data_IF_158733456427
#
_entry.id   IF_158733456427
#
_cell.length_a   1.000
_cell.length_b   1.000
_cell.length_c   1.000
_cell.angle_alpha   90.00
_cell.angle_beta   90.00
_cell.angle_gamma   90.00
#
_symmetry.space_group_name_H-M   'P 1'
#
loop_
_entity.id
_entity.type
_entity.pdbx_description
1 polymer ?
#
# COMPACT_ATOMS: atom_id res chain seq x y z
N UNK A 1 62.95 12.48 9.12
CA UNK A 1 62.54 11.05 8.20
C UNK A 1 62.06 10.22 9.26
N UNK A 2 60.53 10.85 9.47
CA UNK A 2 59.33 9.97 10.05
C UNK A 2 58.42 9.21 9.14
N UNK A 3 58.82 7.94 9.43
CA UNK A 3 57.75 6.67 8.70
C UNK A 3 56.46 6.83 9.26
N UNK A 4 55.77 7.40 7.99
CA UNK A 4 54.20 6.74 8.31
C UNK A 4 54.03 5.85 7.91
N UNK A 5 53.49 4.84 9.54
CA UNK A 5 53.37 3.56 9.40
C UNK A 5 51.92 3.24 8.82
N UNK A 6 51.69 3.07 7.72
CA UNK A 6 50.02 2.27 6.43
C UNK A 6 50.21 1.40 7.22
N UNK A 7 48.84 1.09 7.90
CA UNK A 7 48.34 -0.02 8.72
C UNK A 7 48.22 -0.75 7.02
N UNK A 8 48.63 -2.38 7.32
CA UNK A 8 48.25 -3.45 6.48
C UNK A 8 47.11 -3.89 5.94
N UNK A 9 46.81 -4.06 4.54
CA UNK A 9 45.73 -4.29 3.58
C UNK A 9 44.90 -5.29 4.26
N UNK A 10 45.53 -6.05 5.14
CA UNK A 10 44.37 -7.42 5.74
C UNK A 10 43.48 -6.95 6.67
N UNK A 11 43.64 -5.86 7.05
CA UNK A 11 42.16 -5.38 8.21
C UNK A 11 41.44 -4.59 6.80
N UNK A 12 41.90 -4.00 6.32
CA UNK A 12 40.63 -3.14 5.16
C UNK A 12 39.99 -4.35 4.08
N UNK A 13 40.34 -5.43 4.29
CA UNK A 13 39.73 -6.01 3.14
C UNK A 13 38.75 -7.01 4.33
N UNK A 14 38.89 -7.28 5.47
CA UNK A 14 37.94 -7.53 6.27
C UNK A 14 36.61 -6.79 6.72
N UNK A 15 37.27 -5.57 6.68
CA UNK A 15 36.33 -4.17 7.07
C UNK A 15 34.84 -4.48 5.43
N UNK A 16 35.69 -4.28 4.49
CA UNK A 16 34.64 -3.85 3.62
C UNK A 16 33.71 -5.65 3.05
N UNK A 17 34.46 -6.86 3.62
CA UNK A 17 33.70 -7.77 4.07
C UNK A 17 32.84 -7.78 4.72
N UNK A 18 32.47 -6.84 5.72
CA UNK A 18 31.99 -6.98 7.06
C UNK A 18 30.68 -6.09 6.57
N UNK A 19 30.73 -5.38 5.78
CA UNK A 19 29.28 -4.51 5.31
C UNK A 19 28.60 -5.20 4.10
N UNK A 20 29.33 -6.29 3.61
CA UNK A 20 28.79 -7.49 2.73
C UNK A 20 27.68 -8.51 3.54
N UNK A 21 28.61 -9.08 4.98
CA UNK A 21 28.07 -9.93 5.85
C UNK A 21 26.78 -9.36 6.40
N UNK A 22 26.67 -8.18 6.59
CA UNK A 22 25.42 -7.09 6.67
C UNK A 22 24.33 -7.41 5.77
N UNK A 23 24.52 -7.06 4.72
CA UNK A 23 23.79 -6.99 3.97
C UNK A 23 23.35 -8.59 3.61
N UNK A 24 23.93 -9.44 4.15
CA UNK A 24 23.58 -10.86 3.73
C UNK A 24 23.00 -11.63 4.85
N UNK A 25 22.38 -11.28 6.07
CA UNK A 25 21.26 -11.83 6.58
C UNK A 25 20.29 -11.68 6.11
N UNK A 26 19.51 -11.25 5.09
CA UNK A 26 18.40 -11.06 4.81
C UNK A 26 18.10 -11.71 3.25
N UNK A 27 19.56 -12.06 2.21
CA UNK A 27 19.27 -12.77 1.24
C UNK A 27 20.23 -14.40 0.82
N UNK A 28 18.23 -14.68 0.70
CA UNK A 28 18.39 -16.68 0.58
C UNK A 28 16.79 -17.49 -0.34
N UNK A 29 17.73 -17.52 -1.38
CA UNK A 29 16.78 -18.12 -2.49
C UNK A 29 15.76 -18.27 -3.09
N UNK A 30 15.45 -18.05 -4.60
CA UNK A 30 13.92 -18.68 -5.27
C UNK A 30 13.77 -19.79 -5.90
N UNK A 31 12.99 -20.35 -6.39
CA UNK A 31 12.59 -21.75 -7.19
C UNK A 31 11.61 -21.08 -7.80
N UNK A 32 11.58 -21.76 -8.95
CA UNK A 32 10.39 -20.86 -10.05
C UNK A 32 9.24 -21.70 -10.04
N UNK A 33 8.33 -20.98 -11.11
CA UNK A 33 6.46 -20.93 -10.99
C UNK A 33 6.95 -21.61 -12.84
N UNK A 34 6.04 -22.56 -13.33
CA UNK A 34 5.14 -22.25 -14.45
C UNK A 34 3.62 -22.42 -14.61
N UNK A 35 3.13 -21.88 -14.91
CA UNK A 35 1.95 -21.80 -15.85
C UNK A 35 1.44 -21.50 -16.86
N UNK A 36 0.69 -22.85 -17.23
CA UNK A 36 0.09 -23.50 -18.54
C UNK A 36 -1.48 -22.70 -18.89
N UNK A 37 -1.14 -21.82 -20.34
CA UNK A 37 -2.54 -21.59 -21.05
C UNK A 37 -3.53 -22.62 -21.69
N UNK A 38 -4.63 -22.40 -21.69
CA UNK A 38 -5.52 -23.26 -22.31
C UNK A 38 -6.70 -22.50 -22.88
N UNK A 39 -7.35 -22.16 -24.32
CA UNK A 39 -8.04 -21.41 -24.86
C UNK A 39 -9.65 -22.14 -25.02
N UNK A 40 -10.30 -21.06 -25.21
CA UNK A 40 -11.96 -20.66 -25.44
C UNK A 40 -12.26 -21.29 -27.15
N UNK A 41 -13.55 -21.83 -27.00
CA UNK A 41 -14.55 -22.23 -27.96
C UNK A 41 -15.66 -21.64 -27.99
N UNK A 42 -16.37 -20.86 -28.91
CA UNK A 42 -17.44 -20.24 -28.92
C UNK A 42 -18.51 -21.58 -30.00
N UNK A 43 -19.65 -21.76 -29.35
CA UNK A 43 -21.00 -22.49 -30.33
C UNK A 43 -21.81 -21.88 -30.03
N UNK A 44 -22.51 -21.41 -30.96
CA UNK A 44 -23.96 -20.59 -31.33
C UNK A 44 -24.73 -21.39 -32.09
N UNK A 45 -26.05 -21.75 -32.04
CA UNK A 45 -27.44 -22.36 -31.90
C UNK A 45 -28.75 -21.24 -32.18
N UNK A 46 -29.33 -21.51 -33.59
CA UNK A 46 -30.55 -20.49 -34.38
C UNK A 46 -31.76 -21.02 -33.59
N UNK A 47 -32.48 -19.89 -33.34
CA UNK A 47 -33.71 -19.31 -33.07
C UNK A 47 -35.14 -19.85 -33.86
N UNK A 48 -35.80 -20.23 -32.96
CA UNK A 48 -37.22 -20.83 -33.64
C UNK A 48 -38.12 -19.17 -33.26
N UNK A 49 -39.34 -19.29 -33.55
CA UNK A 49 -40.05 -18.25 -33.77
C UNK A 49 -41.44 -18.10 -32.77
N UNK A 50 -41.71 -17.77 -31.56
CA UNK A 50 -42.96 -17.78 -30.52
C UNK A 50 -44.48 -17.17 -31.47
N UNK A 51 -45.61 -17.38 -30.84
CA UNK A 51 -46.78 -17.13 -31.05
C UNK A 51 -46.94 -15.52 -30.74
N UNK A 52 -47.80 -14.74 -31.30
CA UNK A 52 -48.10 -13.93 -31.09
C UNK A 52 -49.17 -13.70 -29.70
N UNK A 53 -48.17 -13.37 -28.71
CA UNK A 53 -49.23 -13.12 -27.29
C UNK A 53 -49.78 -11.64 -27.08
N UNK A 54 -51.01 -11.57 -26.60
CA UNK A 54 -51.68 -10.17 -26.55
C UNK A 54 -51.10 -9.26 -25.43
N UNK A 55 -50.82 -8.01 -25.99
CA UNK A 55 -50.35 -7.27 -24.85
C UNK A 55 -51.19 -6.63 -23.98
N UNK A 56 -50.94 -6.09 -22.58
CA UNK A 56 -51.29 -5.85 -21.49
C UNK A 56 -51.08 -4.27 -21.26
N UNK A 57 -51.19 -3.67 -20.18
CA UNK A 57 -51.13 -2.33 -19.64
C UNK A 57 -50.84 -2.28 -17.94
N UNK A 58 -50.16 -1.34 -17.61
CA UNK A 58 -50.08 -1.01 -16.28
C UNK A 58 -50.11 0.54 -15.81
N UNK A 59 -51.28 0.84 -14.94
CA UNK A 59 -51.64 1.81 -14.78
C UNK A 59 -51.27 1.89 -13.12
N UNK A 60 -51.32 3.41 -12.69
CA UNK A 60 -50.89 3.63 -11.22
C UNK A 60 -51.14 4.93 -10.55
N UNK A 61 -50.85 5.05 -9.56
CA UNK A 61 -51.00 6.95 -8.45
C UNK A 61 -49.23 7.11 -8.08
N UNK A 62 -49.04 7.98 -7.98
CA UNK A 62 -47.95 8.26 -7.03
C UNK A 62 -48.09 9.04 -6.01
N UNK A 63 -47.72 8.63 -4.88
CA UNK A 63 -48.21 9.61 -4.03
C UNK A 63 -46.92 9.33 -3.31
N UNK A 64 -46.33 10.34 -2.34
CA UNK A 64 -45.55 10.34 -1.04
C UNK A 64 -45.85 9.22 0.44
N UNK A 65 -45.09 9.62 1.39
CA UNK A 65 -45.44 8.81 2.57
C UNK A 65 -46.45 9.48 3.54
N UNK A 66 -46.83 10.13 3.31
CA UNK A 66 -48.17 11.41 3.87
C UNK A 66 -49.68 11.16 3.23
N UNK A 67 -49.37 10.31 1.56
CA UNK A 67 -50.14 10.22 1.05
C UNK A 67 -50.78 11.47 -0.17
N UNK A 68 -49.96 12.64 0.01
CA UNK A 68 -50.25 13.72 -0.84
C UNK A 68 -49.40 12.92 -2.23
N UNK A 69 -50.21 13.83 -3.52
CA UNK A 69 -50.37 13.69 -4.99
C UNK A 69 -48.73 13.72 -5.46
N UNK A 70 -48.04 13.28 -5.88
CA UNK A 70 -46.92 13.62 -6.63
C UNK A 70 -46.90 13.53 -8.01
N UNK A 71 -47.57 15.14 -8.68
CA UNK A 71 -47.90 15.58 -10.11
C UNK A 71 -45.73 15.52 -10.70
N UNK A 72 -45.80 15.15 -12.26
CA UNK A 72 -44.62 15.92 -12.74
C UNK A 72 -43.26 14.33 -12.48
N UNK A 73 -43.81 13.41 -11.30
CA UNK A 73 -42.86 12.31 -11.46
C UNK A 73 -42.69 11.29 -12.74
N UNK A 74 -41.34 11.24 -13.04
CA UNK A 74 -40.53 10.79 -13.96
C UNK A 74 -40.95 8.58 -14.12
N UNK A 75 -41.36 8.47 -14.53
CA UNK A 75 -41.93 6.83 -14.67
C UNK A 75 -40.94 6.09 -15.91
N UNK A 76 -39.97 4.91 -15.45
CA UNK A 76 -39.56 4.10 -16.81
C UNK A 76 -39.68 3.19 -16.73
N UNK A 77 -40.35 2.74 -17.37
CA UNK A 77 -40.48 1.01 -18.01
C UNK A 77 -39.37 0.35 -18.62
N UNK A 78 -38.84 -0.35 -17.74
CA UNK A 78 -37.90 -1.28 -18.48
C UNK A 78 -38.06 -2.79 -18.66
N UNK A 79 -37.89 -3.74 -19.54
CA UNK A 79 -38.59 -4.80 -19.44
C UNK A 79 -37.04 -5.63 -20.06
N UNK A 80 -36.96 -6.62 -18.89
CA UNK A 80 -35.88 -7.94 -19.40
C UNK A 80 -36.56 -8.94 -19.99
N UNK A 81 -35.54 -9.75 -20.61
CA UNK A 81 -35.32 -10.23 -21.42
C UNK A 81 -36.06 -10.00 -23.38
N UNK A 82 -35.94 -8.68 -24.02
CA UNK A 82 -36.43 -8.45 -25.13
C UNK A 82 -34.87 -8.32 -25.89
N UNK A 83 -34.86 -8.75 -27.34
CA UNK A 83 -33.64 -7.66 -27.90
C UNK A 83 -34.04 -5.98 -27.88
N UNK A 84 -32.30 -5.95 -28.28
CA UNK A 84 -31.78 -4.68 -28.24
C UNK A 84 -32.58 -3.84 -28.50
N UNK A 85 -34.18 -3.86 -29.42
CA UNK A 85 -34.55 -2.94 -30.63
C UNK A 85 -36.08 -2.51 -29.43
N UNK A 86 -36.22 -3.09 -28.05
CA UNK A 86 -37.19 -2.45 -27.46
C UNK A 86 -36.78 -1.18 -26.48
N UNK A 87 -36.89 -0.10 -26.75
CA UNK A 87 -36.51 0.97 -26.35
C UNK A 87 -37.44 1.02 -24.64
N UNK A 88 -36.76 1.12 -23.46
CA UNK A 88 -37.27 2.00 -22.34
C UNK A 88 -38.59 2.71 -22.64
N UNK A 89 -39.79 2.66 -22.08
CA UNK A 89 -40.96 3.24 -21.82
C UNK A 89 -40.77 4.56 -21.34
N UNK A 90 -41.08 5.80 -21.12
CA UNK A 90 -41.11 6.97 -20.17
C UNK A 90 -42.92 7.62 -20.37
N UNK A 91 -43.02 7.53 -19.21
CA UNK A 91 -44.18 8.51 -18.61
C UNK A 91 -43.98 9.35 -17.93
N UNK A 92 -44.86 10.53 -17.47
CA UNK A 92 -44.55 11.67 -16.98
C UNK A 92 -46.50 11.43 -15.86
N UNK A 93 -46.29 11.53 -14.62
CA UNK A 93 -47.03 11.64 -13.95
C UNK A 93 -48.32 13.29 -14.21
N UNK A 94 -49.62 12.86 -14.10
CA UNK A 94 -50.70 14.07 -14.31
C UNK A 94 -50.23 15.02 -13.10
N UNK A 95 -51.35 15.75 -13.27
CA UNK A 95 -51.87 16.80 -12.19
C UNK A 95 -52.03 16.09 -10.87
N UNK A 96 -52.73 14.63 -11.47
CA UNK A 96 -53.55 14.05 -9.99
C UNK A 96 -52.97 12.93 -10.11
N UNK A 97 -51.42 12.82 -10.38
CA UNK A 97 -50.33 11.60 -9.35
C UNK A 97 -50.69 10.66 -10.48
N UNK A 98 -51.57 10.96 -11.63
CA UNK A 98 -51.77 9.02 -12.44
C UNK A 98 -50.78 9.35 -13.65
N UNK A 99 -50.66 8.08 -14.43
CA UNK A 99 -49.43 7.50 -15.03
C UNK A 99 -50.20 6.33 -15.92
N UNK A 100 -50.05 5.78 -16.40
CA UNK A 100 -50.09 4.51 -17.55
C UNK A 100 -49.34 4.30 -18.78
N UNK A 101 -48.57 2.94 -18.82
CA UNK A 101 -48.24 2.37 -20.12
C UNK A 101 -49.52 1.57 -20.67
N UNK A 102 -49.12 1.26 -22.32
CA UNK A 102 -49.79 0.87 -22.94
C UNK A 102 -49.64 -0.21 -24.19
N UNK A 103 -50.50 -1.52 -24.67
CA UNK A 103 -49.50 -2.08 -24.92
C UNK A 103 -48.48 -2.87 -24.94
N UNK A 104 -48.20 -3.05 -23.83
CA UNK A 104 -47.03 -3.81 -22.72
C UNK A 104 -46.95 -5.37 -23.44
N UNK A 105 -46.29 -5.69 -23.97
CA UNK A 105 -46.20 -7.79 -24.29
C UNK A 105 -45.92 -7.92 -23.21
N UNK A 106 -46.18 -9.05 -22.68
CA UNK A 106 -46.36 -10.05 -21.39
C UNK A 106 -44.96 -10.46 -21.23
N UNK A 107 -44.76 -10.72 -19.83
CA UNK A 107 -43.21 -10.99 -19.37
C UNK A 107 -42.85 -10.29 -17.98
N UNK A 108 -41.40 -10.35 -17.63
CA UNK A 108 -41.13 -9.55 -16.38
C UNK A 108 -40.68 -7.89 -16.89
N UNK A 109 -41.01 -7.37 -15.64
CA UNK A 109 -40.94 -5.69 -16.00
C UNK A 109 -40.39 -5.38 -14.59
N UNK A 110 -39.54 -3.68 -14.87
CA UNK A 110 -39.13 -2.98 -13.64
C UNK A 110 -40.04 -1.71 -13.80
N UNK A 111 -39.94 -1.43 -13.27
CA UNK A 111 -41.10 0.32 -13.20
C UNK A 111 -39.63 1.01 -12.16
N UNK A 112 -38.92 2.26 -12.62
CA UNK A 112 -38.32 3.40 -11.99
C UNK A 112 -39.39 4.48 -11.79
N UNK A 113 -39.29 5.06 -10.60
CA UNK A 113 -40.47 6.24 -10.38
C UNK A 113 -39.22 7.57 -9.92
N UNK A 114 -39.03 7.99 -10.54
CA UNK A 114 -38.38 9.28 -10.02
C UNK A 114 -38.62 10.51 -10.00
N UNK A 115 -39.18 11.67 -8.90
CA UNK A 115 -39.73 12.49 -8.67
C UNK A 115 -38.21 13.69 -8.21
N UNK A 116 -38.35 15.21 -8.35
CA UNK A 116 -37.73 15.96 -7.93
C UNK A 116 -37.93 16.11 -6.01
N UNK A 117 -37.03 16.14 -5.49
CA UNK A 117 -36.82 15.70 -4.08
C UNK A 117 -37.40 14.61 -3.36
N UNK A 118 -37.54 13.85 -3.97
CA UNK A 118 -38.10 11.99 -3.08
C UNK A 118 -36.77 11.29 -4.09
N UNK A 119 -37.00 10.57 -3.01
CA UNK A 119 -35.10 9.52 -3.89
C UNK A 119 -36.87 8.32 -4.81
N UNK A 120 -35.47 7.53 -5.59
CA UNK A 120 -36.52 7.15 -6.70
C UNK A 120 -36.84 5.68 -6.04
N UNK A 121 -38.06 5.07 -6.32
CA UNK A 121 -38.41 4.05 -6.32
C UNK A 121 -38.64 3.16 -6.87
N UNK A 122 -38.48 1.89 -7.45
CA UNK A 122 -38.47 0.46 -8.06
C UNK A 122 -39.55 -0.35 -7.56
N UNK A 123 -40.08 -1.03 -8.73
CA UNK A 123 -41.37 -1.99 -8.51
C UNK A 123 -41.19 -3.12 -9.70
N UNK A 124 -40.76 -4.21 -9.25
CA UNK A 124 -40.67 -5.14 -10.34
C UNK A 124 -41.88 -6.44 -10.40
N UNK A 125 -41.95 -6.66 -11.45
CA UNK A 125 -43.59 -7.70 -11.41
C UNK A 125 -42.78 -8.47 -13.06
N UNK A 126 -44.34 -9.53 -13.01
CA UNK A 126 -44.59 -10.26 -14.58
C UNK A 126 -46.23 -9.93 -14.70
N UNK A 127 -46.12 -9.25 -16.10
CA UNK A 127 -47.26 -8.76 -16.62
C UNK A 127 -47.93 -10.15 -17.43
N UNK A 128 -48.97 -10.62 -17.05
CA UNK A 128 -49.85 -11.52 -17.58
C UNK A 128 -50.45 -11.04 -19.13
N UNK A 129 -50.51 -12.06 -20.21
CA UNK A 129 -50.92 -11.69 -21.75
C UNK A 129 -52.90 -10.87 -20.84
N UNK A 130 -52.65 -9.89 -21.52
CA UNK A 130 -53.84 -9.35 -22.10
C UNK A 130 -54.45 -8.34 -20.33
N UNK A 131 -53.32 -8.47 -19.21
CA UNK A 131 -53.31 -8.32 -18.15
C UNK A 131 -53.44 -6.38 -18.10
N UNK A 132 -54.29 -6.15 -16.95
CA UNK A 132 -54.22 -4.40 -16.83
C UNK A 132 -53.60 -4.71 -15.25
N UNK A 133 -52.64 -4.26 -14.89
CA UNK A 133 -51.69 -4.39 -13.85
C UNK A 133 -51.56 -2.96 -13.21
N UNK A 134 -51.96 -3.18 -11.76
CA UNK A 134 -52.41 -2.02 -10.98
C UNK A 134 -51.89 -2.25 -9.40
N UNK A 135 -50.43 -1.74 -9.29
CA UNK A 135 -50.18 -1.55 -8.06
C UNK A 135 -50.42 -0.98 -7.07
N UNK A 136 -51.04 -1.68 -5.66
CA UNK A 136 -51.41 -0.97 -4.57
C UNK A 136 -50.51 0.16 -3.91
N UNK A 137 -50.89 1.43 -4.66
CA UNK A 137 -50.26 2.91 -4.40
C UNK A 137 -48.73 2.62 -4.13
N UNK A 138 -48.20 3.68 -5.19
CA UNK A 138 -46.79 3.82 -4.74
C UNK A 138 -46.77 4.74 -4.31
N UNK A 139 -46.22 4.86 -3.01
CA UNK A 139 -45.27 6.12 -2.59
C UNK A 139 -43.79 6.26 -2.79
N UNK A 140 -43.37 7.36 -2.62
CA UNK A 140 -42.29 8.30 -3.09
C UNK A 140 -41.86 8.63 -1.43
N UNK A 141 -40.46 8.29 -0.90
CA UNK A 141 -40.13 8.29 -0.20
C UNK A 141 -39.46 10.08 -0.39
N UNK A 142 -39.51 10.86 0.94
CA UNK A 142 -38.83 12.28 0.58
C UNK A 142 -37.05 11.89 0.33
N UNK A 143 -36.67 12.76 -0.42
CA UNK A 143 -35.27 12.51 -0.64
C UNK A 143 -34.46 12.73 0.55
N UNK A 144 -33.89 12.24 1.84
CA UNK A 144 -33.15 12.34 2.57
C UNK A 144 -31.71 13.29 1.80
N UNK A 145 -31.42 14.63 2.68
CA UNK A 145 -30.51 15.09 2.77
C UNK A 145 -29.40 14.79 2.76
N UNK A 146 -28.63 14.12 1.92
CA UNK A 146 -27.11 13.80 2.09
C UNK A 146 -26.28 14.52 2.07
N UNK A 147 -25.99 15.02 3.67
CA UNK A 147 -25.08 16.05 3.57
C UNK A 147 -23.86 15.02 3.44
N UNK A 148 -23.60 15.21 2.31
CA UNK A 148 -22.26 14.35 1.74
C UNK A 148 -21.21 15.24 2.26
N UNK A 149 -21.10 14.75 3.67
CA UNK A 149 -20.07 14.36 4.10
C UNK A 149 -18.95 13.33 3.66
N UNK A 150 -18.24 13.67 2.48
CA UNK A 150 -17.12 13.01 1.87
C UNK A 150 -16.27 12.70 2.97
N UNK A 151 -16.46 11.58 4.16
CA UNK A 151 -15.55 11.21 5.09
C UNK A 151 -14.12 10.30 3.74
N UNK A 152 -13.50 11.40 3.31
CA UNK A 152 -12.30 11.62 2.54
C UNK A 152 -11.14 11.84 3.97
N UNK A 153 -10.85 10.32 3.92
CA UNK A 153 -9.96 9.98 5.26
C UNK A 153 -8.86 11.38 5.59
N UNK A 154 -8.09 11.50 6.10
CA UNK A 154 -7.31 12.96 6.22
C UNK A 154 -5.59 12.41 5.75
N UNK A 155 -5.43 12.92 5.49
CA UNK A 155 -4.01 12.70 4.62
C UNK A 155 -3.10 11.42 5.94
N UNK A 156 -3.11 11.90 7.22
CA UNK A 156 -2.68 11.93 8.22
C UNK A 156 -2.89 10.26 8.83
N UNK A 157 -4.77 10.34 8.55
CA UNK A 157 -5.55 8.87 8.86
C UNK A 157 -5.06 7.49 7.74
N UNK A 158 -5.11 8.35 6.51
CA UNK A 158 -4.03 7.26 5.14
C UNK A 158 -2.85 7.33 5.44
N UNK A 159 -2.32 8.00 5.82
CA UNK A 159 -0.60 7.85 6.40
C UNK A 159 -0.77 6.69 7.62
N UNK A 160 -1.24 6.51 8.71
CA UNK A 160 -1.49 5.63 9.46
C UNK A 160 -1.78 4.75 9.30
N UNK A 161 -3.12 3.85 8.34
CA UNK A 161 -3.31 3.13 7.67
C UNK A 161 -2.34 2.26 7.32
N UNK A 162 -1.30 3.44 6.37
CA UNK A 162 -0.16 2.73 5.56
C UNK A 162 0.66 1.79 6.40
N UNK A 163 1.06 2.29 7.62
CA UNK A 163 1.82 2.63 8.26
C UNK A 163 1.14 1.38 9.27
N UNK A 164 -0.04 0.54 9.46
CA UNK A 164 -0.53 -0.34 9.95
C UNK A 164 -0.41 -1.59 9.16
N UNK A 165 -0.19 -1.47 8.03
CA UNK A 165 -0.11 -2.36 6.85
C UNK A 165 1.28 -2.68 6.31
N UNK A 166 2.08 -1.59 6.69
CA UNK A 166 3.39 -1.93 6.30
C UNK A 166 4.15 -2.31 7.82
N UNK A 167 3.96 -3.22 8.98
CA UNK A 167 3.79 -3.76 10.68
C UNK A 167 3.98 -4.99 10.02
N UNK A 168 2.71 -4.79 9.32
CA UNK A 168 2.35 -6.62 8.57
C UNK A 168 3.06 -7.47 8.18
N UNK A 169 4.25 -6.22 7.26
CA UNK A 169 5.23 -7.01 6.21
C UNK A 169 6.29 -7.71 6.93
N UNK A 170 6.17 -9.22 6.71
CA UNK A 170 7.86 -9.66 7.43
C UNK A 170 8.02 -10.72 6.32
N UNK A 171 9.02 -10.49 6.04
CA UNK A 171 9.85 -11.09 5.14
C UNK A 171 10.26 -12.86 5.53
N UNK A 172 9.94 -14.00 5.13
CA UNK A 172 9.87 -14.95 5.38
C UNK A 172 8.86 -15.16 6.69
N UNK A 173 7.51 -14.51 6.50
CA UNK A 173 6.99 -14.48 7.46
C UNK A 173 7.44 -14.05 8.91
N UNK A 174 9.04 -13.54 9.22
CA UNK A 174 9.20 -13.20 10.70
C UNK A 174 9.92 -11.91 10.91
N UNK A 175 10.49 -11.55 9.79
CA UNK A 175 11.52 -10.57 9.73
C UNK A 175 11.03 -9.16 9.61
N UNK A 176 10.60 -8.29 9.65
CA UNK A 176 10.68 -6.92 9.58
C UNK A 176 10.69 -6.25 8.44
N UNK A 177 9.74 -5.85 7.90
CA UNK A 177 10.37 -4.84 6.36
C UNK A 177 9.29 -3.58 6.89
N UNK A 178 9.20 -3.14 7.86
CA UNK A 178 8.35 -1.67 7.67
C UNK A 178 8.59 -0.30 6.64
N UNK A 179 10.00 -0.25 6.83
CA UNK A 179 10.68 0.67 5.60
C UNK A 179 10.67 0.59 4.24
N UNK A 180 9.40 0.21 4.06
CA UNK A 180 9.34 -0.35 2.79
C UNK A 180 7.82 -0.34 2.42
N UNK A 181 7.42 0.99 1.41
CA UNK A 181 6.16 0.52 0.74
C UNK A 181 5.63 0.09 -0.63
N UNK A 182 4.95 -0.22 -0.92
CA UNK A 182 4.12 -1.11 -2.05
C UNK A 182 3.08 -0.56 -2.92
N UNK A 183 2.86 1.11 -1.95
CA UNK A 183 1.71 1.76 -2.38
C UNK A 183 1.89 2.35 -4.05
N UNK A 184 1.53 3.04 -4.90
CA UNK A 184 2.27 3.73 -5.57
C UNK A 184 2.29 5.00 -5.40
N UNK A 185 1.11 5.53 -4.57
CA UNK A 185 1.28 6.57 -4.13
C UNK A 185 0.89 6.84 -2.93
N UNK A 186 1.97 6.96 -2.15
CA UNK A 186 1.83 6.99 -0.73
C UNK A 186 2.50 8.05 -0.50
N UNK A 187 1.58 8.44 0.99
CA UNK A 187 0.98 9.58 1.95
C UNK A 187 2.46 9.85 2.76
N UNK A 188 2.96 11.14 2.26
CA UNK A 188 3.99 11.06 3.54
C UNK A 188 4.26 10.93 5.08
N UNK A 189 4.86 10.85 5.71
CA UNK A 189 4.78 10.14 6.86
C UNK A 189 4.47 11.74 7.79
N UNK A 190 4.04 11.91 8.74
CA UNK A 190 4.30 13.19 10.13
C UNK A 190 5.25 12.83 10.71
N UNK A 191 5.79 13.57 11.31
CA UNK A 191 6.87 13.76 12.05
C UNK A 191 6.67 12.61 13.00
N UNK A 192 5.91 12.30 13.94
CA UNK A 192 4.90 11.61 14.96
C UNK A 192 5.68 10.16 14.28
N UNK A 193 4.65 9.85 12.87
CA UNK A 193 4.65 8.52 12.45
C UNK A 193 6.46 8.14 12.18
N UNK A 194 6.71 9.06 11.58
CA UNK A 194 8.48 8.72 11.67
C UNK A 194 9.22 7.75 12.64
N UNK A 195 9.01 8.56 13.64
CA UNK A 195 9.26 8.07 15.53
C UNK A 195 8.41 6.77 15.66
N UNK A 196 7.64 6.57 15.62
CA UNK A 196 6.77 5.50 15.84
C UNK A 196 7.03 4.30 15.14
N UNK A 197 7.42 4.75 13.57
CA UNK A 197 7.86 3.41 12.71
C UNK A 197 9.58 3.24 13.26
N UNK A 198 10.35 3.68 13.71
CA UNK A 198 11.52 3.69 14.07
C UNK A 198 11.68 2.92 15.92
N UNK A 199 10.65 3.14 16.81
CA UNK A 199 10.42 2.68 17.55
C UNK A 199 10.09 1.05 17.33
N UNK A 200 8.67 1.22 16.49
CA UNK A 200 8.59 -0.59 16.40
C UNK A 200 9.08 -1.36 15.82
N UNK A 201 10.27 -0.41 14.86
CA UNK A 201 11.48 -1.44 14.69
C UNK A 201 12.86 -1.88 15.70
N UNK A 202 12.87 -0.82 16.86
CA UNK A 202 13.72 -0.94 17.46
C UNK A 202 13.35 -2.14 18.69
N UNK A 203 12.20 -2.04 19.22
CA UNK A 203 11.39 -3.12 19.77
C UNK A 203 11.19 -4.08 19.21
N UNK A 204 11.08 -4.59 18.18
CA UNK A 204 11.10 -5.58 17.54
C UNK A 204 11.75 -7.04 17.65
N UNK A 205 11.52 -7.94 18.29
CA UNK A 205 11.81 -9.23 18.73
C UNK A 205 13.07 -9.56 18.06
N UNK A 206 12.73 -9.51 16.63
CA UNK A 206 14.17 -9.79 15.85
C UNK A 206 14.94 -9.38 15.85
N UNK A 207 14.82 -7.91 15.83
CA UNK A 207 16.25 -6.83 16.40
C UNK A 207 16.73 -7.08 17.31
N UNK A 208 16.58 -7.65 18.48
CA UNK A 208 16.95 -8.15 19.79
C UNK A 208 17.68 -9.65 19.31
N UNK A 209 16.94 -10.26 18.40
CA UNK A 209 17.94 -11.66 18.27
C UNK A 209 18.87 -11.39 17.11
N UNK A 210 18.33 -10.76 16.03
CA UNK A 210 19.69 -10.52 15.07
C UNK A 210 20.49 -9.21 15.57
N UNK A 211 20.50 -9.10 16.78
CA UNK A 211 21.67 -8.26 17.23
C UNK A 211 22.60 -9.14 18.27
N UNK A 212 21.79 -10.23 18.96
CA UNK A 212 22.57 -11.31 19.76
C UNK A 212 23.21 -12.35 18.74
N UNK A 213 22.80 -12.43 17.49
CA UNK A 213 23.76 -13.57 16.42
C UNK A 213 25.06 -12.85 15.99
N UNK A 214 24.99 -11.18 15.43
CA UNK A 214 25.99 -10.03 15.48
C UNK A 214 27.03 -10.09 16.59
N UNK A 215 26.35 -10.00 17.75
CA UNK A 215 27.74 -10.04 18.33
C UNK A 215 28.14 -11.51 19.12
N UNK A 216 27.35 -12.47 18.79
CA UNK A 216 27.77 -14.11 18.39
C UNK A 216 29.25 -13.72 17.63
N UNK A 217 29.12 -13.75 16.57
CA UNK A 217 30.12 -14.03 14.85
C UNK A 217 30.90 -12.60 15.81
N UNK A 218 30.86 -11.31 16.31
CA UNK A 218 32.07 -10.66 16.75
C UNK A 218 32.61 -11.23 18.29
N UNK A 219 32.33 -12.06 18.61
CA UNK A 219 32.93 -12.68 19.76
C UNK A 219 33.69 -13.85 19.65
N UNK A 220 32.94 -14.44 18.42
CA UNK A 220 33.47 -15.71 17.33
C UNK A 220 34.70 -15.24 17.05
N UNK A 221 35.06 -14.22 16.33
CA UNK A 221 36.03 -13.82 15.31
C UNK A 221 36.80 -12.69 16.31
N UNK A 222 36.49 -12.33 17.69
CA UNK A 222 37.92 -11.16 18.59
C UNK A 222 37.69 -10.25 18.44
N UNK A 223 36.24 -9.68 17.26
CA UNK A 223 35.86 -8.34 16.72
C UNK A 223 36.40 -7.30 18.07
N UNK A 224 36.43 -6.29 18.09
CA UNK A 224 37.10 -5.50 19.68
C UNK A 224 37.25 -6.09 20.62
N UNK A 225 38.49 -6.94 20.88
CA UNK A 225 39.27 -7.57 21.68
C UNK A 225 39.37 -6.75 22.96
N UNK A 226 39.16 -5.88 23.10
CA UNK A 226 39.62 -4.99 24.15
C UNK A 226 38.58 -5.61 25.03
N UNK A 227 37.12 -5.56 24.33
CA UNK A 227 36.25 -6.41 25.37
C UNK A 227 36.22 -7.39 26.23
N UNK A 228 37.58 -8.17 25.46
CA UNK A 228 37.65 -9.30 26.37
C UNK A 228 36.75 -10.53 25.88
N UNK A 229 36.87 -12.15 26.27
CA UNK A 229 36.42 -12.90 25.83
C UNK A 229 35.59 -13.42 26.92
N UNK A 230 34.69 -14.26 26.51
CA UNK A 230 33.98 -15.25 27.64
C UNK A 230 32.20 -14.27 27.72
N UNK A 231 31.32 -14.92 28.38
CA UNK A 231 30.34 -14.10 28.82
C UNK A 231 29.95 -12.55 29.03
N UNK A 232 31.04 -11.74 29.41
CA UNK A 232 31.17 -10.25 29.41
C UNK A 232 31.50 -9.53 28.66
N UNK A 233 32.56 -10.52 27.56
CA UNK A 233 32.73 -10.14 26.34
C UNK A 233 31.96 -9.62 25.48
N UNK A 234 30.51 -10.65 25.15
CA UNK A 234 29.63 -11.26 24.68
C UNK A 234 28.64 -9.89 24.86
N UNK A 235 28.21 -9.56 26.41
CA UNK A 235 27.91 -9.02 26.48
C UNK A 235 28.13 -7.33 26.33
N UNK A 236 28.97 -6.74 26.38
CA UNK A 236 29.21 -5.80 25.63
C UNK A 236 29.31 -5.51 23.84
N UNK A 237 29.85 -6.73 23.59
CA UNK A 237 29.45 -6.22 21.95
C UNK A 237 28.18 -6.19 21.68
N UNK A 238 26.87 -7.21 22.45
CA UNK A 238 25.57 -7.28 22.38
C UNK A 238 24.82 -5.61 22.72
N UNK A 239 25.39 -4.64 23.84
CA UNK A 239 24.95 -4.01 24.11
C UNK A 239 25.33 -2.41 23.04
N UNK A 240 26.90 -2.48 22.64
CA UNK A 240 27.12 -1.88 21.53
C UNK A 240 26.68 -2.23 20.14
N UNK A 241 26.50 -3.60 19.64
CA UNK A 241 26.08 -3.75 18.68
C UNK A 241 24.36 -2.76 19.08
N UNK A 242 23.70 -3.19 19.68
CA UNK A 242 21.86 -2.87 19.92
C UNK A 242 22.38 -1.04 19.88
N UNK A 243 23.34 -0.62 20.98
CA UNK A 243 23.65 1.15 20.50
C UNK A 243 23.74 1.40 19.55
N UNK A 244 24.47 1.00 18.50
CA UNK A 244 24.33 1.03 17.15
C UNK A 244 23.36 1.15 16.31
N UNK A 245 22.50 0.02 16.20
CA UNK A 245 20.81 -0.53 15.55
C UNK A 245 19.99 1.15 16.36
N UNK A 246 19.89 0.87 17.96
CA UNK A 246 19.33 2.48 18.28
C UNK A 246 19.21 3.71 17.17
N UNK A 247 20.75 3.82 17.58
CA UNK A 247 21.39 5.49 16.88
C UNK A 247 21.35 5.56 15.36
N UNK A 248 21.34 4.52 14.67
CA UNK A 248 21.60 4.71 13.37
C UNK A 248 19.37 4.56 12.59
N UNK A 249 18.84 4.26 13.78
CA UNK A 249 17.68 3.85 13.16
C UNK A 249 17.43 5.13 13.88
N UNK A 250 17.66 5.98 15.27
CA UNK A 250 16.82 7.15 15.59
C UNK A 250 17.07 8.47 14.52
N UNK A 251 18.65 8.47 14.41
CA UNK A 251 19.26 9.23 13.58
C UNK A 251 18.74 9.40 12.04
N UNK A 252 18.81 7.98 11.23
CA UNK A 252 18.89 8.03 10.02
C UNK A 252 17.00 7.64 9.50
N UNK A 253 16.46 7.45 10.31
CA UNK A 253 15.11 6.85 9.86
C UNK A 253 14.13 8.06 10.69
N UNK A 254 14.08 8.49 11.91
CA UNK A 254 13.35 9.60 12.40
C UNK A 254 13.70 11.02 12.54
N UNK A 255 15.14 11.20 13.30
CA UNK A 255 15.13 12.72 13.92
C UNK A 255 15.47 13.24 12.54
N UNK A 256 16.50 13.04 11.56
CA UNK A 256 16.80 13.54 10.06
C UNK A 256 15.90 13.62 9.38
N UNK A 257 15.00 12.76 9.20
CA UNK A 257 13.95 12.70 8.82
C UNK A 257 12.84 13.58 8.47
N UNK A 258 12.71 13.61 10.10
CA UNK A 258 11.55 14.70 10.55
C UNK A 258 11.83 16.19 10.78
N UNK A 259 13.65 16.37 10.40
CA UNK A 259 14.14 17.42 10.28
C UNK A 259 13.95 18.42 8.93
N UNK A 260 14.63 17.78 8.26
CA UNK A 260 14.75 17.79 7.00
C UNK A 260 13.46 17.39 5.89
N UNK A 261 12.43 16.66 6.51
CA UNK A 261 11.27 16.84 5.87
C UNK A 261 11.71 15.54 4.13
N UNK A 262 11.78 14.66 5.07
CA UNK A 262 12.67 13.54 4.28
C UNK A 262 11.78 12.41 4.58
N UNK A 263 11.12 11.17 3.57
CA UNK A 263 10.60 10.20 4.09
C UNK A 263 11.39 9.40 4.24
N UNK A 264 11.10 8.38 4.73
CA UNK A 264 12.55 7.10 5.64
C UNK A 264 12.40 5.63 4.68
N UNK A 265 11.32 5.66 4.06
CA UNK A 265 10.68 4.67 3.39
C UNK A 265 11.04 4.22 2.01
N UNK A 266 11.50 3.07 1.50
CA UNK A 266 11.75 2.65 0.21
C UNK A 266 10.30 2.96 -0.47
N UNK A 267 10.54 3.01 -1.22
CA UNK A 267 9.20 3.02 -2.68
C UNK A 267 9.24 2.07 -3.57
N UNK A 268 8.71 0.87 -3.16
CA UNK A 268 8.97 -0.29 -4.02
C UNK A 268 8.27 0.36 -5.82
N UNK A 269 9.19 0.01 -6.94
CA UNK A 269 9.39 0.47 -8.03
C UNK A 269 8.21 -0.59 -9.00
N UNK A 270 8.41 -1.95 -9.12
CA UNK A 270 7.62 -3.44 -9.45
C UNK A 270 7.57 -3.41 -10.77
N UNK A 271 7.63 -2.32 -11.77
CA UNK A 271 6.70 -2.13 -12.92
C UNK A 271 8.62 -1.52 -13.82
N UNK A 272 8.19 -1.70 -15.00
CA UNK A 272 9.34 -1.83 -16.46
C UNK A 272 10.68 -2.52 -16.00
N UNK A 273 11.13 -2.05 -17.07
CA UNK A 273 12.84 -2.87 -17.18
C UNK A 273 13.68 -3.10 -16.10
N UNK A 274 14.39 -4.57 -16.12
CA UNK A 274 15.42 -4.69 -14.85
C UNK A 274 16.32 -3.60 -14.75
N UNK A 275 16.68 -3.04 -16.12
CA UNK A 275 17.65 -2.20 -15.68
C UNK A 275 16.96 -0.85 -15.06
N UNK A 276 15.76 -0.57 -15.64
CA UNK A 276 15.42 0.92 -15.28
C UNK A 276 14.51 0.89 -13.71
N UNK A 277 14.23 -0.71 -12.77
CA UNK A 277 14.25 -0.73 -11.63
C UNK A 277 15.77 -0.96 -10.96
N UNK A 278 16.56 -1.59 -11.32
CA UNK A 278 18.09 -1.62 -10.79
C UNK A 278 18.52 0.04 -10.99
N UNK A 279 18.76 0.89 -11.98
CA UNK A 279 18.71 2.48 -11.60
C UNK A 279 18.32 2.92 -11.00
N UNK A 280 17.03 2.60 -10.79
CA UNK A 280 16.17 2.83 -9.52
C UNK A 280 16.31 2.93 -8.31
N UNK A 281 16.50 1.73 -8.03
CA UNK A 281 16.67 1.09 -6.68
C UNK A 281 17.86 1.86 -6.04
N UNK A 282 18.77 1.64 -7.07
CA UNK A 282 20.64 2.56 -7.01
C UNK A 282 20.51 3.88 -6.75
N UNK A 283 19.54 4.75 -7.54
CA UNK A 283 19.48 6.00 -6.93
C UNK A 283 18.71 6.42 -5.67
N UNK A 284 18.50 5.70 -5.34
CA UNK A 284 17.31 5.88 -4.08
C UNK A 284 18.21 5.75 -2.94
N UNK A 285 19.74 5.48 -2.82
CA UNK A 285 20.63 5.27 -2.19
C UNK A 285 21.46 6.83 -1.57
N UNK A 286 21.02 7.76 -2.60
CA UNK A 286 21.25 9.19 -2.60
C UNK A 286 19.99 10.41 -3.06
N UNK A 287 18.82 9.44 -3.22
CA UNK A 287 17.58 10.36 -3.61
C UNK A 287 16.51 9.92 -2.64
N UNK A 288 15.65 10.50 -2.00
CA UNK A 288 14.55 9.53 -1.63
C UNK A 288 13.52 11.08 -1.94
N UNK A 289 11.99 10.59 -1.62
CA UNK A 289 10.90 11.34 -1.00
C UNK A 289 10.55 12.46 -0.53
N UNK A 290 10.63 13.67 -0.46
CA UNK A 290 10.24 14.29 0.74
C UNK A 290 8.52 14.32 0.96
N UNK A 291 8.76 15.42 2.32
CA UNK A 291 7.56 15.36 2.89
C UNK A 291 5.98 15.95 1.64
N UNK A 292 6.72 16.75 0.89
CA UNK A 292 6.12 17.28 -0.06
C UNK A 292 6.09 17.19 -1.08
N UNK A 293 6.40 15.33 -1.31
CA UNK A 293 6.31 14.17 -2.16
C UNK A 293 6.96 14.23 -3.80
N UNK A 294 8.05 15.34 -3.64
CA UNK A 294 9.40 15.44 -4.24
C UNK A 294 10.38 14.47 -4.37
N UNK A 295 10.98 14.37 -4.97
CA UNK A 295 12.02 13.89 -5.27
C UNK A 295 13.58 15.16 -4.80
N UNK A 296 14.31 14.52 -4.04
CA UNK A 296 15.39 15.28 -3.41
C UNK A 296 16.69 14.37 -3.22
N UNK A 297 17.75 15.40 -2.80
CA UNK A 297 18.50 14.43 -2.25
C UNK A 297 18.64 14.16 -0.73
N UNK A 298 19.44 12.67 -0.55
CA UNK A 298 19.19 11.89 0.73
C UNK A 298 19.45 12.37 1.75
N UNK A 299 20.14 13.61 2.38
CA UNK A 299 20.44 14.08 3.35
C UNK A 299 20.40 12.96 4.73
N UNK A 300 18.98 12.63 5.14
CA UNK A 300 19.02 12.37 6.44
C UNK A 300 19.73 10.61 6.19
N UNK A 301 19.69 9.72 4.92
CA UNK A 301 20.60 8.55 5.02
C UNK A 301 21.63 8.65 5.02
N UNK A 302 22.66 10.04 4.15
CA UNK A 302 23.54 10.02 3.79
C UNK A 302 24.44 10.19 5.12
N UNK A 303 23.48 11.42 5.88
CA UNK A 303 24.41 12.33 7.05
C UNK A 303 23.99 10.95 8.24
N UNK A 304 22.84 9.87 8.32
CA UNK A 304 22.33 9.11 9.66
C UNK A 304 23.88 8.43 9.05
N UNK A 305 24.40 7.41 7.97
CA UNK A 305 24.77 6.82 8.34
C UNK A 305 26.50 6.92 8.71
N UNK A 306 26.68 8.20 7.99
CA UNK A 306 27.91 9.10 8.97
C UNK A 306 27.80 8.99 10.18
N UNK A 307 26.51 9.74 11.00
CA UNK A 307 26.72 9.63 11.92
C UNK A 307 26.52 8.49 12.98
N UNK A 308 26.15 7.61 12.72
CA UNK A 308 26.46 6.30 12.93
C UNK A 308 27.64 6.10 13.45
N UNK A 309 28.35 5.83 12.51
CA UNK A 309 29.58 6.04 12.34
C UNK A 309 30.75 6.82 13.24
N UNK A 310 29.97 7.43 13.66
CA UNK A 310 30.78 8.69 14.07
C UNK A 310 30.78 8.58 15.74
N UNK A 311 29.21 7.92 15.81
CA UNK A 311 29.04 7.87 17.59
C UNK A 311 29.32 6.73 17.73
N UNK A 312 29.87 5.67 17.40
CA UNK A 312 30.45 4.57 17.81
C UNK A 312 31.91 4.85 17.87
N UNK A 313 32.53 6.11 17.52
CA UNK A 313 33.37 6.65 18.10
C UNK A 313 34.13 7.17 19.62
N UNK A 314 32.26 6.92 20.61
CA UNK A 314 32.63 7.46 21.64
C UNK A 314 32.77 6.09 22.92
N UNK A 315 32.05 5.34 21.68
CA UNK A 315 31.94 3.75 23.12
C UNK A 315 32.91 2.72 22.50
N UNK A 316 33.63 2.57 21.31
CA UNK A 316 34.41 1.73 20.66
C UNK A 316 35.58 2.01 20.99
N UNK A 317 37.09 0.84 21.65
CA UNK A 317 38.41 1.15 21.64
C UNK A 317 38.97 2.24 20.86
N UNK A 318 40.16 2.89 21.54
CA UNK A 318 41.16 3.72 21.26
C UNK A 318 41.36 3.80 19.83
N UNK A 319 42.00 2.06 20.00
CA UNK A 319 42.64 2.06 18.70
C UNK A 319 42.14 1.88 17.31
N UNK A 320 40.33 1.76 17.60
CA UNK A 320 39.35 2.04 16.37
C UNK A 320 38.69 3.12 15.52
N UNK A 321 39.22 4.24 16.46
CA UNK A 321 38.74 5.78 16.50
C UNK A 321 39.79 6.56 15.28
N UNK A 322 38.70 6.93 13.94
CA UNK A 322 40.16 7.06 12.96
C UNK A 322 39.70 8.71 12.15
N UNK A 323 38.60 9.46 13.09
CA UNK A 323 38.82 10.93 12.83
C UNK A 323 37.80 11.32 11.43
N UNK A 324 38.17 12.14 10.82
CA UNK A 324 37.49 12.98 10.24
C UNK A 324 37.31 11.72 8.22
N UNK A 325 38.62 11.20 8.03
CA UNK A 325 38.63 10.56 6.60
C UNK A 325 37.51 9.13 7.02
N UNK A 326 37.62 8.54 8.29
CA UNK A 326 36.03 7.13 8.86
C UNK A 326 34.95 8.36 8.93
N UNK A 327 34.77 9.15 8.67
CA UNK A 327 33.56 9.75 8.40
C UNK A 327 33.10 9.64 7.15
N UNK A 328 33.91 9.95 6.34
CA UNK A 328 33.88 10.32 4.70
C UNK A 328 33.79 8.94 4.52
N UNK A 329 34.58 7.73 4.61
CA UNK A 329 34.67 6.96 4.02
C UNK A 329 33.57 5.76 4.94
N UNK A 330 32.57 5.91 5.94
CA UNK A 330 31.92 5.88 6.65
C UNK A 330 30.04 5.74 5.51
N UNK A 331 30.75 7.44 5.52
CA UNK A 331 28.75 7.99 4.33
C UNK A 331 29.00 7.11 2.81
N UNK A 332 29.83 7.00 2.55
CA UNK A 332 30.75 5.80 0.88
C UNK A 332 30.24 4.71 1.34
N UNK A 333 30.28 3.85 2.18
CA UNK A 333 29.90 3.09 2.64
C UNK A 333 28.35 2.78 2.71
N UNK A 334 28.44 3.69 3.60
CA UNK A 334 26.80 3.87 4.27
C UNK A 334 25.63 3.94 2.79
N UNK A 335 26.16 4.76 1.59
CA UNK A 335 25.30 5.20 -0.24
C UNK A 335 25.78 3.43 -0.43
N UNK A 336 26.73 3.05 -0.61
CA UNK A 336 26.92 1.69 -1.25
C UNK A 336 25.91 0.64 -0.17
N UNK A 337 26.53 0.60 0.98
CA UNK A 337 25.35 -0.64 1.69
C UNK A 337 23.74 -0.06 0.93
N UNK A 338 23.53 1.02 1.03
CA UNK A 338 21.82 1.43 0.60
C UNK A 338 21.72 0.96 -0.80
N UNK A 339 22.72 1.28 -1.75
CA UNK A 339 22.10 0.57 -2.95
C UNK A 339 21.71 -0.69 -2.80
N UNK A 340 22.46 -1.53 -2.37
CA UNK A 340 22.60 -2.94 -2.51
C UNK A 340 21.54 -3.16 -1.49
N UNK A 341 21.04 -2.73 -0.44
CA UNK A 341 19.67 -3.18 0.08
C UNK A 341 18.36 -3.42 -0.76
N UNK A 342 18.59 -1.66 -1.44
CA UNK A 342 17.53 -1.14 -1.80
C UNK A 342 17.27 -2.32 -3.82
N UNK A 343 18.35 -2.41 -4.08
CA UNK A 343 18.97 -3.44 -5.24
C UNK A 343 18.19 -5.08 -4.69
N UNK A 344 18.15 -5.26 -3.19
CA UNK A 344 17.69 -6.27 -2.60
C UNK A 344 16.36 -6.25 -2.03
N UNK A 345 15.47 -5.49 -2.19
CA UNK A 345 14.30 -5.02 -2.20
C UNK A 345 13.38 -5.16 -3.16
N UNK A 346 14.12 -4.32 -4.47
CA UNK A 346 13.51 -4.68 -5.39
C UNK A 346 13.30 -5.41 -6.38
N UNK A 347 14.54 -6.78 -6.19
CA UNK A 347 14.12 -7.84 -7.10
C UNK A 347 13.94 -9.51 -5.98
N UNK A 348 14.24 -8.88 -4.75
CA UNK A 348 14.22 -10.30 -3.82
C UNK A 348 12.90 -10.63 -2.82
N UNK A 349 12.93 -9.03 -2.06
CA UNK A 349 11.64 -9.01 -1.16
C UNK A 349 10.75 -9.35 -1.19
N UNK A 350 10.18 -8.80 -2.36
CA UNK A 350 9.10 -8.57 -2.83
C UNK A 350 8.69 -9.83 -2.74
N UNK A 351 9.36 -10.92 -3.13
CA UNK A 351 8.94 -12.81 -3.83
C UNK A 351 8.88 -12.96 -2.10
N UNK A 352 9.74 -12.69 -0.94
CA UNK A 352 9.72 -13.77 0.03
C UNK A 352 8.77 -13.01 1.35
N UNK A 353 8.30 -11.70 1.08
CA UNK A 353 6.89 -10.88 1.76
C UNK A 353 5.71 -11.99 1.28
N UNK A 354 5.23 -12.74 1.85
CA UNK A 354 3.75 -13.55 1.63
C UNK A 354 2.49 -12.45 1.50
N UNK A 355 2.33 -11.90 2.29
CA UNK A 355 1.49 -11.18 3.17
C UNK A 355 1.59 -9.44 2.81
N UNK A 356 1.45 -9.01 1.81
CA UNK A 356 1.63 -7.72 1.49
C UNK A 356 0.11 -6.89 1.25
N UNK A 357 -0.10 -6.28 2.09
CA UNK A 357 -1.08 -5.22 2.10
C UNK A 357 -2.14 -4.74 0.68
N UNK A 358 -3.32 -5.15 0.63
CA UNK A 358 -4.01 -4.99 -0.72
C UNK A 358 -4.49 -3.57 -0.72
N UNK A 359 -3.78 -2.78 -1.50
CA UNK A 359 -3.74 -1.48 -1.71
C UNK A 359 -4.79 -0.88 -3.23
N UNK A 360 -5.38 -1.86 -3.64
CA UNK A 360 -6.15 -1.60 -4.64
C UNK A 360 -7.89 -1.06 -4.43
N UNK A 361 -8.47 -0.84 -3.27
CA UNK A 361 -9.65 -0.62 -2.77
C UNK A 361 -9.69 1.03 -2.36
N UNK A 362 -8.47 1.58 -2.14
CA UNK A 362 -8.82 2.49 -1.53
C UNK A 362 -8.46 4.27 -2.03
N UNK A 363 -8.52 3.72 -3.66
CA UNK A 363 -8.61 4.94 -4.28
C UNK A 363 -9.78 5.28 -5.28
N UNK A 364 -10.94 4.37 -4.98
CA UNK A 364 -12.33 4.10 -5.85
C UNK A 364 -13.63 4.53 -5.24
N UNK A 365 -12.95 5.45 -3.56
CA UNK A 365 -14.61 5.71 -3.10
C UNK A 365 -14.05 7.70 -3.32
#
# INVERSE_FOLDING_TARGET
>A
MQHHNVPPLRHQTRRIFRCLALCLIFGGLVAHASAQQQPSQNTQLPSAPTPQSASGSIRGTVTDSDGAIIAGARITLTRENLAPSTQDQQTISSTDGSFSFSRIPPGPFTITISAAGFSPRQLSGTLQPGENYEPSVISLPEAATIIDMQITASPQEVAQAQIEGEEKQRVLGIIPNFYVSYVSDPVPLTSKQKFELAWKTLIDPVTFTATGFIAGIEQAQDDFGGYGQGGQGYAKRYAAAYGNAIVGTAIGNAILPAILKQDPRYFYKGTGTTRSRALYAMANSVICKGDNGHWQPNYSGILGGAAAGSISNFYYPSADRNGATLTVENAALGIAGSAIQNLFQEFVVRKLTPHLPDYKTQSEN
#
